data_IF_008410117751
#
_entry.id   IF_008410117751
#
_cell.length_a   1.000
_cell.length_b   1.000
_cell.length_c   1.000
_cell.angle_alpha   90.00
_cell.angle_beta   90.00
_cell.angle_gamma   90.00
#
_symmetry.space_group_name_H-M   'P 1'
#
loop_
_entity.id
_entity.type
_entity.pdbx_description
1 polymer ?
#
# COMPACT_ATOMS: atom_id res chain seq x y z
N UNK A 1 -9.56 2.52 24.53
CA UNK A 1 -8.71 3.63 24.14
C UNK A 1 -8.83 5.27 24.29
N UNK A 2 -8.27 5.77 25.67
CA UNK A 2 -8.85 6.87 25.84
C UNK A 2 -9.19 8.26 24.32
N UNK A 3 -10.59 9.06 24.76
CA UNK A 3 -11.32 9.24 23.87
C UNK A 3 -10.04 11.17 23.49
N UNK A 4 -9.35 11.18 24.25
CA UNK A 4 -8.18 12.15 24.23
C UNK A 4 -7.20 11.95 23.27
N UNK A 5 -6.53 10.51 23.91
CA UNK A 5 -5.79 9.99 22.20
C UNK A 5 -5.89 9.57 21.23
N UNK A 6 -7.65 9.50 20.54
CA UNK A 6 -8.34 9.04 19.96
C UNK A 6 -7.98 10.91 18.49
N UNK A 7 -8.63 11.46 19.31
CA UNK A 7 -8.58 12.78 19.32
C UNK A 7 -7.33 13.76 18.66
N UNK A 8 -6.41 13.60 19.49
CA UNK A 8 -4.99 14.01 19.05
C UNK A 8 -4.30 12.92 18.14
N UNK A 9 -4.15 11.52 17.91
CA UNK A 9 -4.34 11.33 16.77
C UNK A 9 -4.65 11.42 15.20
N UNK A 10 -5.78 11.65 15.51
CA UNK A 10 -6.77 12.11 14.63
C UNK A 10 -6.59 13.44 14.02
N UNK A 11 -6.09 14.17 14.68
CA UNK A 11 -5.74 15.61 14.28
C UNK A 11 -4.04 15.98 13.77
N UNK A 12 -3.41 14.67 14.36
CA UNK A 12 -1.66 14.46 14.04
C UNK A 12 -1.77 13.93 12.45
N UNK A 13 -2.82 13.41 12.17
CA UNK A 13 -3.68 12.58 10.51
C UNK A 13 -3.99 13.34 9.59
N UNK A 14 -4.74 14.25 10.29
CA UNK A 14 -5.60 15.28 9.57
C UNK A 14 -4.56 16.36 8.54
N UNK A 15 -3.42 17.04 9.52
CA UNK A 15 -2.61 18.07 9.44
C UNK A 15 -1.51 17.09 8.86
N UNK A 16 -1.38 16.04 8.87
CA UNK A 16 -0.15 15.29 7.79
C UNK A 16 -0.48 15.09 6.47
N UNK A 17 -2.00 14.46 6.52
CA UNK A 17 -2.39 14.17 4.73
C UNK A 17 -2.49 15.67 4.32
N UNK A 18 -3.12 16.80 5.24
CA UNK A 18 -2.72 17.96 4.46
C UNK A 18 -1.52 18.45 3.75
N UNK A 19 -0.86 18.54 5.03
CA UNK A 19 0.64 18.56 4.71
C UNK A 19 1.14 18.21 2.93
N UNK A 20 0.84 16.78 3.11
CA UNK A 20 1.09 15.70 1.79
C UNK A 20 0.68 16.38 0.59
N UNK A 21 -0.71 16.49 0.78
CA UNK A 21 -1.26 17.51 -0.95
C UNK A 21 -0.60 18.33 -0.92
N UNK A 22 0.49 19.65 -0.71
CA UNK A 22 1.04 20.70 -0.91
C UNK A 22 2.75 20.31 -0.84
N UNK A 23 3.21 19.41 -0.13
CA UNK A 23 4.60 19.20 0.13
C UNK A 23 5.02 17.75 -0.10
N UNK A 24 5.87 17.41 -0.24
CA UNK A 24 7.01 16.23 -0.40
C UNK A 24 7.37 16.23 1.29
N UNK A 25 7.51 14.66 1.69
CA UNK A 25 7.97 14.27 2.93
C UNK A 25 8.92 14.81 3.74
N UNK A 26 10.10 15.10 2.72
CA UNK A 26 11.50 15.82 3.37
C UNK A 26 10.86 17.44 3.26
N UNK A 27 9.81 18.02 3.31
CA UNK A 27 9.77 19.07 3.64
C UNK A 27 8.96 19.81 4.79
N UNK A 28 8.49 18.56 5.37
CA UNK A 28 7.60 18.36 6.71
C UNK A 28 8.42 18.15 7.43
N UNK A 29 7.80 19.30 8.29
CA UNK A 29 8.82 19.73 10.03
C UNK A 29 8.06 19.21 11.08
N UNK A 30 8.32 18.78 11.83
CA UNK A 30 7.99 18.59 13.02
C UNK A 30 6.83 19.95 13.74
N UNK A 31 7.73 20.37 13.51
CA UNK A 31 6.82 22.46 14.00
C UNK A 31 5.86 22.81 13.16
N UNK A 32 5.75 22.35 11.88
CA UNK A 32 4.83 23.08 11.39
C UNK A 32 3.27 21.89 11.30
N UNK A 33 3.90 20.71 11.51
CA UNK A 33 2.98 19.68 11.79
C UNK A 33 2.07 20.18 12.78
N UNK A 34 2.81 20.28 14.20
CA UNK A 34 2.25 20.50 15.14
C UNK A 34 1.45 21.53 15.20
N UNK A 35 1.92 22.65 15.25
CA UNK A 35 1.18 23.89 14.70
C UNK A 35 -0.47 23.64 13.92
N UNK A 36 -0.52 23.14 12.75
CA UNK A 36 -1.14 22.81 12.46
C UNK A 36 -2.35 21.61 12.90
N UNK A 37 -1.77 20.96 13.75
CA UNK A 37 -2.55 19.44 14.41
C UNK A 37 -3.16 20.36 15.66
N UNK A 38 -2.46 21.69 16.05
CA UNK A 38 -2.83 22.33 17.36
C UNK A 38 -2.81 21.69 18.62
N UNK A 39 -1.29 20.87 18.45
CA UNK A 39 -1.03 20.32 19.65
C UNK A 39 0.62 20.72 20.04
N UNK A 40 1.27 19.91 21.08
CA UNK A 40 2.27 19.99 21.93
C UNK A 40 3.54 19.44 20.80
N UNK A 41 5.02 19.81 20.52
CA UNK A 41 5.59 18.99 20.18
C UNK A 41 5.96 17.81 21.32
N UNK A 42 6.11 17.60 22.57
CA UNK A 42 5.80 16.74 23.70
C UNK A 42 4.88 16.03 22.87
N UNK A 43 3.71 16.44 22.59
CA UNK A 43 2.34 15.38 22.37
C UNK A 43 2.46 14.76 21.67
N UNK A 44 3.36 15.32 20.65
CA UNK A 44 3.73 14.38 18.78
C UNK A 44 4.77 13.26 19.63
N UNK A 45 6.01 13.25 20.27
CA UNK A 45 6.87 12.66 20.44
C UNK A 45 6.58 11.65 21.82
N UNK A 46 5.39 11.37 22.04
CA UNK A 46 4.74 10.26 22.67
C UNK A 46 3.57 9.00 22.09
N UNK A 47 3.88 9.76 20.52
CA UNK A 47 3.01 9.17 19.57
C UNK A 47 3.93 8.33 18.42
N UNK A 48 4.80 9.36 17.82
CA UNK A 48 5.81 9.06 16.56
C UNK A 48 7.17 9.71 17.15
N UNK A 49 8.35 9.13 16.90
CA UNK A 49 9.51 9.42 16.72
C UNK A 49 10.02 10.72 16.03
N UNK A 50 9.29 10.70 15.06
CA UNK A 50 9.79 11.55 13.62
C UNK A 50 8.47 12.06 12.80
N UNK A 51 8.75 12.45 11.37
CA UNK A 51 7.70 12.75 10.56
C UNK A 51 7.75 11.51 9.82
N UNK A 52 9.01 10.66 9.52
CA UNK A 52 9.22 9.37 8.42
C UNK A 52 8.42 8.50 9.51
N UNK A 53 8.44 8.28 10.47
CA UNK A 53 7.93 7.26 11.96
C UNK A 53 6.15 7.40 10.95
N UNK A 54 5.82 8.09 11.14
CA UNK A 54 4.66 8.83 11.35
C UNK A 54 4.17 8.63 9.64
N UNK A 55 4.96 8.98 8.56
CA UNK A 55 4.47 8.17 7.51
C UNK A 55 3.93 6.73 7.30
N UNK A 56 5.35 5.78 7.60
CA UNK A 56 5.73 5.02 7.51
C UNK A 56 4.58 3.74 7.97
N UNK A 57 3.96 4.60 9.16
CA UNK A 57 2.86 3.71 10.12
C UNK A 57 1.45 4.36 9.33
N UNK A 58 1.12 5.57 8.87
CA UNK A 58 0.29 5.56 7.93
C UNK A 58 -0.18 4.64 6.21
N UNK A 59 1.03 4.41 6.12
CA UNK A 59 1.57 3.88 4.66
C UNK A 59 1.06 2.54 5.07
N UNK A 60 1.55 1.70 6.43
CA UNK A 60 1.38 0.45 6.78
C UNK A 60 -0.23 0.25 7.19
N UNK A 61 -1.09 1.29 7.79
CA UNK A 61 -2.24 1.43 7.98
C UNK A 61 -3.04 0.73 6.75
N UNK A 62 -2.64 1.93 5.80
CA UNK A 62 -3.34 2.38 4.59
C UNK A 62 -3.47 0.72 3.65
N UNK A 63 -1.95 0.26 3.90
CA UNK A 63 -2.15 -1.33 3.04
C UNK A 63 -2.84 -2.24 3.83
N UNK A 64 -2.84 -2.27 5.06
CA UNK A 64 -3.46 -3.08 5.63
C UNK A 64 -4.95 -2.85 5.93
N UNK A 65 -5.40 -2.12 5.52
CA UNK A 65 -6.63 -1.41 5.10
C UNK A 65 -6.84 -1.85 3.93
N UNK A 66 -6.84 -2.09 2.90
CA UNK A 66 -6.97 -2.14 1.49
C UNK A 66 -6.88 -3.79 1.20
N UNK A 67 -5.80 -4.43 2.17
CA UNK A 67 -5.73 -6.12 1.97
C UNK A 67 -6.69 -6.44 3.09
N UNK A 68 -7.66 -6.25 3.78
CA UNK A 68 -9.07 -6.17 4.27
C UNK A 68 -9.98 -6.48 3.54
N UNK A 69 -9.79 -5.26 2.72
CA UNK A 69 -11.25 -5.59 1.04
C UNK A 69 -10.92 -6.44 0.23
N UNK A 70 -9.66 -7.48 0.36
CA UNK A 70 -9.63 -8.66 -0.39
C UNK A 70 -9.96 -9.64 0.21
N UNK A 71 -10.89 -10.41 -0.52
CA UNK A 71 -11.85 -11.66 -0.05
C UNK A 71 -10.46 -13.01 -0.07
N UNK A 72 -9.68 -13.41 -0.38
CA UNK A 72 -8.68 -14.21 -0.84
C UNK A 72 -7.09 -14.23 -1.37
N UNK A 73 -6.56 -12.75 -0.53
CA UNK A 73 -5.28 -12.89 -1.06
C UNK A 73 -4.44 -14.12 -1.30
N UNK A 74 -4.72 -15.39 -1.11
CA UNK A 74 -4.13 -16.12 -1.54
C UNK A 74 -4.35 -16.76 -3.58
N UNK A 75 -5.41 -16.02 -3.65
CA UNK A 75 -6.46 -15.61 -4.94
C UNK A 75 -4.92 -15.55 -6.02
N UNK A 76 -4.02 -14.63 -5.64
CA UNK A 76 -2.60 -14.55 -6.49
C UNK A 76 -1.93 -16.04 -7.05
N UNK A 77 -2.36 -17.13 -6.57
CA UNK A 77 -1.38 -17.93 -6.89
C UNK A 77 -2.58 -19.22 -7.64
N UNK A 78 -3.55 -18.98 -7.96
CA UNK A 78 -4.43 -19.78 -8.32
C UNK A 78 -5.27 -18.72 -9.49
N UNK A 79 -6.03 -18.09 -8.69
CA UNK A 79 -6.63 -16.63 -10.13
C UNK A 79 -6.06 -15.42 -9.67
N UNK A 80 -5.37 -15.49 -10.17
CA UNK A 80 -4.58 -13.88 -10.33
C UNK A 80 -5.81 -12.60 -10.50
N UNK A 81 -6.45 -13.44 -12.33
CA UNK A 81 -6.90 -12.38 -12.56
C UNK A 81 -7.82 -11.98 -11.60
N UNK A 82 -8.57 -12.20 -10.59
CA UNK A 82 -9.85 -11.90 -9.31
C UNK A 82 -8.65 -11.15 -8.38
N UNK A 83 -8.54 -11.77 -7.82
CA UNK A 83 -7.07 -11.24 -7.06
C UNK A 83 -6.78 -9.58 -7.68
N UNK A 84 -6.19 -9.67 -8.60
CA UNK A 84 -5.70 -8.18 -9.29
C UNK A 84 -7.01 -7.34 -9.47
N UNK A 85 -8.15 -7.82 -10.21
CA UNK A 85 -9.68 -7.04 -9.87
C UNK A 85 -9.60 -6.24 -8.38
N UNK A 86 -9.62 -6.99 -7.52
CA UNK A 86 -10.21 -7.12 -6.16
C UNK A 86 -8.98 -5.82 -5.48
N UNK A 87 -7.85 -6.14 -5.99
CA UNK A 87 -6.31 -5.23 -5.36
C UNK A 87 -6.45 -3.87 -6.15
N UNK A 88 -6.68 -3.61 -7.27
CA UNK A 88 -6.76 -2.53 -7.92
C UNK A 88 -8.18 -1.68 -7.76
N UNK A 89 -9.02 -2.42 -7.19
CA UNK A 89 -10.59 -1.51 -6.36
C UNK A 89 -10.11 -1.17 -5.70
N UNK A 90 -9.85 -2.25 -4.39
CA UNK A 90 -9.30 -1.38 -2.82
C UNK A 90 -8.24 -0.27 -3.03
N UNK A 91 -7.47 -0.14 -4.11
CA UNK A 91 -6.54 0.82 -4.13
C UNK A 91 -7.16 1.96 -4.60
N UNK A 92 -8.27 2.18 -5.69
CA UNK A 92 -8.50 2.87 -6.16
C UNK A 92 -9.86 3.35 -5.11
N UNK A 93 -10.28 2.95 -4.42
CA UNK A 93 -11.47 2.97 -3.21
C UNK A 93 -10.87 4.15 -2.36
N UNK A 94 -9.42 3.51 -1.51
CA UNK A 94 -8.21 4.73 -0.75
C UNK A 94 -7.08 5.47 -1.34
N UNK A 95 -7.87 5.64 -2.51
CA UNK A 95 -6.88 6.94 -3.48
C UNK A 95 -6.18 8.18 -2.86
N UNK A 96 -7.45 8.92 -2.22
CA UNK A 96 -7.26 9.92 -1.29
C UNK A 96 -6.24 10.18 -0.15
N UNK A 97 -6.27 8.72 0.34
CA UNK A 97 -5.62 8.35 1.26
C UNK A 97 -3.94 7.68 0.80
N UNK A 98 -3.84 7.39 0.07
CA UNK A 98 -2.49 6.28 -0.78
C UNK A 98 -2.00 7.25 -1.23
N UNK A 99 -2.68 8.12 -2.27
CA UNK A 99 -1.65 9.51 -3.35
C UNK A 99 -0.63 10.35 -2.93
N UNK A 100 -1.26 10.97 -1.25
CA UNK A 100 -0.47 11.71 -0.86
C UNK A 100 1.19 11.36 -0.19
N UNK A 101 -0.11 9.80 0.83
CA UNK A 101 1.89 8.74 1.36
C UNK A 101 2.61 8.42 0.37
N UNK A 102 2.28 8.10 -1.15
CA UNK A 102 3.15 7.44 -1.60
C UNK A 102 3.67 8.28 -3.22
N UNK A 103 3.40 9.53 -2.53
CA UNK A 103 3.98 10.65 -3.92
C UNK A 103 5.51 10.50 -3.48
N UNK A 104 6.02 11.65 -4.81
CA UNK A 104 7.62 11.83 -4.52
C UNK A 104 8.36 11.05 -4.02
N UNK A 105 9.63 11.22 -3.52
CA UNK A 105 10.51 10.36 -3.22
C UNK A 105 9.69 8.84 -2.74
N UNK A 106 8.60 9.10 -1.94
CA UNK A 106 7.78 7.90 -1.60
C UNK A 106 6.84 6.72 -2.65
N UNK A 107 7.14 7.33 -4.15
CA UNK A 107 5.96 6.82 -4.94
C UNK A 107 6.82 5.10 -5.30
N UNK A 108 8.03 4.57 -5.36
CA UNK A 108 8.58 3.09 -5.62
C UNK A 108 8.05 2.30 -3.87
N UNK A 109 7.44 3.30 -2.94
CA UNK A 109 7.44 2.46 -1.50
C UNK A 109 6.05 1.84 -1.68
N UNK A 110 4.84 1.98 -2.71
CA UNK A 110 3.68 1.34 -2.88
C UNK A 110 3.82 0.10 -3.10
N UNK A 111 4.61 -0.30 -4.52
CA UNK A 111 4.25 -1.61 -4.84
C UNK A 111 5.18 -2.60 -4.12
N UNK A 112 6.37 -2.05 -3.48
CA UNK A 112 7.19 -2.87 -2.46
C UNK A 112 6.34 -2.78 -1.00
N UNK A 113 5.80 -2.12 -0.70
CA UNK A 113 5.03 -2.65 0.64
C UNK A 113 3.57 -3.58 0.12
N UNK A 114 3.04 -3.40 -1.01
CA UNK A 114 1.66 -4.39 -1.11
C UNK A 114 2.43 -6.12 -0.98
N UNK A 115 4.03 -5.92 -1.71
CA UNK A 115 4.23 -7.10 -1.95
C UNK A 115 4.61 -8.01 -0.87
N UNK A 116 5.27 -7.00 0.29
CA UNK A 116 5.70 -7.50 1.24
C UNK A 116 4.79 -8.14 2.32
N UNK A 117 3.52 -7.07 2.51
CA UNK A 117 2.25 -7.73 2.86
C UNK A 117 1.60 -8.62 2.37
N UNK A 118 1.38 -9.08 1.18
CA UNK A 118 1.07 -10.25 0.39
C UNK A 118 2.07 -11.49 0.55
N UNK A 119 3.06 -11.23 0.61
CA UNK A 119 4.13 -12.16 1.14
C UNK A 119 4.27 -12.33 2.67
N UNK A 120 3.97 -11.72 3.38
CA UNK A 120 3.79 -11.76 4.67
C UNK A 120 2.42 -13.15 5.02
N UNK A 121 1.71 -12.45 4.16
CA UNK A 121 0.20 -13.38 4.40
C UNK A 121 0.44 -14.43 4.08
N UNK A 122 0.83 -14.75 2.58
CA UNK A 122 1.37 -16.00 2.29
C UNK A 122 1.81 -17.07 2.97
N UNK A 123 2.75 -16.56 3.45
CA UNK A 123 4.30 -17.52 4.23
C UNK A 123 3.47 -17.69 5.89
N UNK A 124 2.71 -17.07 6.15
CA UNK A 124 1.92 -16.82 7.25
C UNK A 124 0.96 -18.15 7.23
N UNK A 125 0.03 -18.43 6.35
CA UNK A 125 -1.02 -19.15 5.64
C UNK A 125 -0.20 -20.39 5.19
N UNK A 126 0.91 -20.22 4.28
CA UNK A 126 1.68 -21.64 3.90
C UNK A 126 3.30 -21.15 4.14
N UNK A 127 3.61 -21.57 4.90
CA UNK A 127 4.74 -21.75 5.39
C UNK A 127 5.83 -22.67 4.82
N UNK A 128 5.43 -23.51 4.51
CA UNK A 128 6.32 -24.21 3.55
C UNK A 128 6.89 -23.38 1.86
N UNK A 129 5.65 -22.57 1.45
CA UNK A 129 6.38 -21.69 0.11
C UNK A 129 7.47 -20.68 0.21
N UNK A 130 7.60 -20.32 2.00
CA UNK A 130 8.67 -18.82 2.13
C UNK A 130 9.84 -19.80 1.76
N UNK A 131 10.56 -20.70 1.42
CA UNK A 131 11.76 -21.30 1.06
C UNK A 131 11.61 -21.36 -0.40
N UNK A 132 10.48 -21.23 -1.18
CA UNK A 132 10.49 -22.09 -2.66
C UNK A 132 10.95 -20.70 -3.63
N UNK A 133 11.87 -20.23 -4.47
CA UNK A 133 12.65 -19.42 -5.17
C UNK A 133 11.60 -19.19 -6.38
N UNK A 134 10.77 -20.21 -6.62
CA UNK A 134 9.90 -19.80 -7.64
C UNK A 134 8.65 -19.01 -7.35
N UNK A 135 8.21 -19.02 -5.86
CA UNK A 135 7.31 -18.63 -5.81
C UNK A 135 7.41 -16.94 -4.87
N UNK A 136 8.67 -16.81 -4.90
CA UNK A 136 9.51 -15.40 -4.24
C UNK A 136 9.49 -14.94 -5.19
N UNK A 137 9.88 -15.07 -6.68
CA UNK A 137 10.33 -14.42 -8.07
C UNK A 137 8.78 -14.36 -8.27
N UNK A 138 8.40 -15.51 -8.77
CA UNK A 138 6.76 -15.26 -9.35
C UNK A 138 6.11 -14.19 -8.62
N UNK A 139 6.17 -13.68 -7.49
CA UNK A 139 5.58 -12.81 -6.74
C UNK A 139 5.77 -11.18 -7.03
N UNK A 140 7.37 -11.26 -6.63
CA UNK A 140 7.95 -10.08 -6.71
C UNK A 140 7.76 -9.44 -8.79
N UNK A 141 7.61 -10.34 -9.17
CA UNK A 141 7.44 -9.93 -10.79
C UNK A 141 5.92 -9.25 -11.14
N UNK A 142 5.15 -10.61 -10.69
CA UNK A 142 3.33 -9.97 -11.25
C UNK A 142 3.03 -9.06 -10.00
N UNK A 143 3.38 -8.74 -8.70
CA UNK A 143 3.26 -7.37 -8.33
C UNK A 143 3.63 -6.35 -8.89
N UNK A 144 4.86 -6.39 -8.67
CA UNK A 144 5.94 -5.12 -9.49
C UNK A 144 5.38 -5.04 -11.00
N UNK A 145 6.24 -5.95 -11.61
CA UNK A 145 5.62 -5.51 -12.94
C UNK A 145 3.66 -5.17 -13.21
N UNK A 146 3.32 -5.97 -12.33
CA UNK A 146 1.88 -5.49 -12.79
C UNK A 146 1.36 -4.29 -12.54
N UNK A 147 1.69 -3.64 -11.22
CA UNK A 147 1.61 -2.22 -11.12
C UNK A 147 2.02 -1.16 -11.87
N UNK A 148 3.66 -1.32 -12.16
CA UNK A 148 4.36 -0.70 -13.41
C UNK A 148 3.64 -0.32 -14.52
N UNK A 149 2.88 -1.67 -15.23
CA UNK A 149 2.35 -2.13 -16.51
C UNK A 149 0.81 -1.23 -16.64
N UNK A 150 0.08 -1.02 -15.26
CA UNK A 150 -0.81 -0.50 -14.74
C UNK A 150 -0.83 0.72 -14.75
N UNK A 151 -0.09 1.11 -13.89
CA UNK A 151 -0.10 2.85 -14.18
C UNK A 151 0.24 3.34 -15.30
N UNK A 152 1.52 2.59 -16.39
CA UNK A 152 2.19 3.35 -17.48
C UNK A 152 1.11 3.58 -18.55
N UNK A 153 -0.40 2.86 -18.15
CA UNK A 153 -1.12 2.01 -19.47
C UNK A 153 -2.44 2.37 -19.22
N UNK A 154 -2.80 2.83 -17.84
CA UNK A 154 -4.13 3.45 -17.58
C UNK A 154 -5.10 4.42 -18.20
N UNK A 155 -4.09 5.42 -18.46
CA UNK A 155 -4.38 6.73 -18.87
C UNK A 155 -4.38 6.99 -20.36
N UNK A 156 -3.74 6.05 -21.32
CA UNK A 156 -3.84 5.80 -22.56
C UNK A 156 -4.99 4.41 -22.82
N UNK A 157 -5.39 3.19 -22.03
CA UNK A 157 -6.05 2.07 -22.74
C UNK A 157 -7.67 2.25 -21.51
N UNK A 158 -7.47 3.42 -20.61
CA UNK A 158 -8.43 2.98 -19.85
C UNK A 158 -8.47 1.61 -18.60
N UNK A 159 -9.26 1.95 -17.76
CA UNK A 159 -9.12 0.69 -16.66
C UNK A 159 -9.77 -0.27 -17.42
N UNK A 160 -10.65 -0.71 -17.54
CA UNK A 160 -11.01 -1.77 -18.20
C UNK A 160 -9.80 -2.87 -19.08
N UNK A 161 -9.36 -2.03 -20.07
CA UNK A 161 -8.86 -3.08 -21.05
C UNK A 161 -7.40 -3.30 -20.47
N UNK A 162 -7.14 -1.98 -19.48
CA UNK A 162 -5.64 -2.72 -18.91
C UNK A 162 -5.32 -3.55 -18.28
N UNK A 163 -6.89 -3.94 -17.15
CA UNK A 163 -7.03 -5.35 -16.04
C UNK A 163 -7.45 -6.47 -17.18
N UNK A 164 -7.52 -6.36 -17.97
CA UNK A 164 -8.17 -7.64 -18.67
C UNK A 164 -6.53 -7.77 -19.43
N UNK A 165 -6.28 -7.17 -20.46
CA UNK A 165 -4.87 -7.71 -20.59
C UNK A 165 -3.89 -8.10 -19.70
N UNK A 166 -3.43 -7.64 -18.46
CA UNK A 166 -2.77 -7.64 -17.58
C UNK A 166 -3.73 -9.06 -16.99
N UNK A 167 -4.46 -9.85 -16.54
CA UNK A 167 -5.34 -10.90 -16.04
C UNK A 167 -4.91 -11.78 -17.48
N UNK A 168 -4.67 -11.58 -18.51
CA UNK A 168 -4.27 -12.61 -19.61
C UNK A 168 -3.21 -12.83 -19.28
N UNK A 169 -1.98 -12.15 -19.25
CA UNK A 169 -0.47 -11.92 -18.83
C UNK A 169 -0.64 -13.18 -17.73
N UNK A 170 -1.19 -12.80 -16.41
CA UNK A 170 -0.79 -13.36 -15.57
C UNK A 170 -1.69 -14.92 -15.64
N UNK A 171 -2.60 -15.05 -15.99
CA UNK A 171 -3.09 -16.48 -16.14
C UNK A 171 -2.26 -17.51 -16.78
N UNK A 172 -1.30 -17.04 -17.68
CA UNK A 172 -0.71 -17.85 -18.56
C UNK A 172 0.78 -18.55 -17.74
N UNK A 173 1.25 -17.44 -16.70
CA UNK A 173 1.87 -17.92 -15.66
C UNK A 173 1.74 -18.56 -14.25
N UNK A 174 0.24 -18.75 -14.05
CA UNK A 174 0.53 -19.67 -12.76
C UNK A 174 0.99 -20.50 -12.22
N UNK A 175 1.74 -20.22 -11.05
CA UNK A 175 2.85 -21.37 -10.44
C UNK A 175 2.35 -22.59 -10.45
N UNK A 176 0.91 -22.71 -9.85
CA UNK A 176 0.49 -23.77 -9.33
C UNK A 176 0.05 -24.82 -10.14
N UNK A 177 0.56 -25.07 -11.40
CA UNK A 177 0.31 -26.28 -12.27
C UNK A 177 1.63 -27.46 -12.32
N UNK A 178 2.42 -26.57 -11.40
CA UNK A 178 3.88 -27.80 -11.63
C UNK A 178 4.42 -27.51 -9.54
N UNK A 179 3.32 -27.48 -8.70
CA UNK A 179 4.00 -27.53 -7.23
C UNK A 179 3.49 -29.12 -6.73
#
# INVERSE_FOLDING_TARGET
>A
MDLRKKKTLRAIKEAFYELRTVKNLEQISVTELTQKAEISKATFYLHYRDIYDLSEQLQQEVIQFVFSQIEDPMAILSDAMSFMIQMVSALEAEKERITPLFSGSQAAALPISIEAHLKNHIFTHAPHLKENAKINVYLSYHIQGGYYAYLENVQTLGYSQVLNLLGEIQSTHLPIHHI
#
